data_IF_558487415188
#
_entry.id   IF_558487415188
#
_cell.length_a   1.000
_cell.length_b   1.000
_cell.length_c   1.000
_cell.angle_alpha   90.00
_cell.angle_beta   90.00
_cell.angle_gamma   90.00
#
_symmetry.space_group_name_H-M   'P 1'
#
loop_
_entity.id
_entity.type
_entity.pdbx_description
1 polymer ?
#
# COMPACT_ATOMS: atom_id res chain seq x y z
N UNK A 1 -3.98 17.95 -6.98
CA UNK A 1 -4.97 16.47 -6.60
C UNK A 1 -3.87 15.71 -6.92
N UNK A 2 -3.55 15.23 -5.60
CA UNK A 2 -2.38 13.80 -5.62
C UNK A 2 -3.43 12.83 -6.00
N UNK A 3 -2.29 12.18 -6.86
CA UNK A 3 -3.23 11.72 -8.35
C UNK A 3 -3.58 10.11 -7.92
N UNK A 4 -4.72 9.50 -8.35
CA UNK A 4 -5.39 8.62 -8.16
C UNK A 4 -4.88 7.62 -8.18
N UNK A 5 -4.05 7.34 -6.97
CA UNK A 5 -3.12 5.64 -7.64
C UNK A 5 -4.49 4.38 -7.11
N UNK A 6 -3.77 2.95 -7.92
CA UNK A 6 -4.30 2.20 -7.68
C UNK A 6 -3.38 1.67 -6.85
N UNK A 7 -3.32 0.59 -5.84
CA UNK A 7 -2.91 -0.37 -4.64
C UNK A 7 -3.41 -1.83 -5.27
N UNK A 8 -2.72 -2.50 -5.01
CA UNK A 8 -2.75 -3.99 -5.21
C UNK A 8 -1.48 -4.41 -4.56
N UNK A 9 -1.87 -6.01 -3.77
CA UNK A 9 -1.17 -6.98 -3.13
C UNK A 9 -0.58 -7.84 -4.20
N UNK A 10 0.06 -8.43 -4.81
CA UNK A 10 0.39 -9.56 -5.64
C UNK A 10 0.76 -10.98 -4.34
N UNK A 11 1.05 -12.09 -4.90
CA UNK A 11 0.67 -13.41 -4.31
C UNK A 11 2.18 -13.27 -3.86
N UNK A 12 3.08 -12.52 -4.03
CA UNK A 12 4.68 -12.75 -3.65
C UNK A 12 4.63 -12.05 -2.48
N UNK A 13 3.41 -11.23 -1.90
CA UNK A 13 3.29 -10.35 -0.86
C UNK A 13 3.43 -8.87 -0.96
N UNK A 14 3.96 -8.14 -2.17
CA UNK A 14 5.07 -7.10 -2.58
C UNK A 14 2.80 -6.51 -2.94
N UNK A 15 2.68 -4.96 -2.01
CA UNK A 15 1.79 -3.95 -2.50
C UNK A 15 2.54 -3.22 -3.68
N UNK A 16 2.40 -3.12 -4.54
CA UNK A 16 2.43 -1.93 -6.09
C UNK A 16 1.24 -0.70 -5.90
N UNK A 17 2.04 0.18 -6.00
CA UNK A 17 0.90 1.47 -6.24
C UNK A 17 1.46 1.58 -8.03
N UNK A 18 0.04 2.22 -8.49
CA UNK A 18 0.39 2.68 -9.96
C UNK A 18 -0.55 4.29 -10.25
N UNK A 19 -0.44 5.06 -10.85
CA UNK A 19 -0.92 5.81 -11.09
C UNK A 19 -2.21 5.35 -12.02
N UNK A 20 -3.05 5.90 -11.52
CA UNK A 20 -4.67 5.43 -12.38
C UNK A 20 -4.92 6.20 -13.54
N UNK A 21 -4.22 7.30 -13.94
CA UNK A 21 -3.95 8.25 -14.91
C UNK A 21 -3.42 7.57 -16.24
N UNK A 22 -2.27 7.15 -15.71
CA UNK A 22 -1.01 6.72 -16.55
C UNK A 22 -0.60 5.52 -16.52
N UNK A 23 -1.60 4.49 -15.72
CA UNK A 23 -1.29 3.17 -15.99
C UNK A 23 0.26 3.38 -15.02
N UNK A 24 1.06 4.26 -15.44
CA UNK A 24 2.66 3.87 -14.50
C UNK A 24 2.69 3.59 -13.23
N UNK A 25 3.22 2.36 -13.45
CA UNK A 25 4.05 1.61 -11.79
C UNK A 25 5.16 3.18 -11.19
N UNK A 26 4.38 3.43 -9.86
CA UNK A 26 5.06 4.15 -8.99
C UNK A 26 6.10 4.00 -8.07
N UNK A 27 5.77 2.85 -7.05
CA UNK A 27 6.34 2.46 -6.18
C UNK A 27 5.84 1.04 -5.87
N UNK A 28 6.62 0.34 -4.75
CA UNK A 28 6.46 -0.87 -4.43
C UNK A 28 7.03 -1.03 -2.93
N UNK A 29 6.52 -1.78 -2.02
CA UNK A 29 6.54 -1.71 -0.74
C UNK A 29 6.53 -3.02 -0.49
N UNK A 30 7.76 -3.74 -0.19
CA UNK A 30 8.03 -5.48 0.29
C UNK A 30 6.53 -5.45 1.90
N UNK A 31 6.71 -6.80 1.27
CA UNK A 31 6.27 -7.40 2.82
C UNK A 31 6.98 -7.27 3.88
N UNK A 32 6.23 -7.44 5.04
CA UNK A 32 6.94 -7.01 6.18
C UNK A 32 7.78 -8.57 6.45
N UNK A 33 7.48 -9.75 5.82
CA UNK A 33 8.11 -10.65 6.23
C UNK A 33 7.52 -11.40 4.84
N UNK A 34 8.66 -12.24 4.93
CA UNK A 34 8.75 -13.58 3.10
C UNK A 34 7.08 -14.50 3.25
N UNK A 35 6.60 -14.64 2.47
CA UNK A 35 5.52 -15.25 1.98
C UNK A 35 5.29 -16.88 2.12
N UNK A 36 5.69 -17.06 2.75
CA UNK A 36 5.64 -18.94 2.68
C UNK A 36 4.15 -19.36 2.51
N UNK A 37 3.00 -18.54 2.85
CA UNK A 37 1.67 -19.45 2.98
C UNK A 37 0.75 -18.34 2.98
N UNK A 38 -0.51 -18.21 2.27
CA UNK A 38 -1.34 -17.40 1.51
C UNK A 38 -2.09 -16.32 2.92
N UNK A 39 -2.25 -16.75 4.01
CA UNK A 39 -2.25 -16.37 5.19
C UNK A 39 -1.14 -15.06 5.42
N UNK A 40 -0.12 -15.05 4.84
CA UNK A 40 1.22 -13.99 5.24
C UNK A 40 1.01 -12.92 3.96
N UNK A 41 -0.25 -13.29 2.81
CA UNK A 41 -0.47 -11.72 1.82
C UNK A 41 -1.55 -10.56 2.41
N UNK A 42 -0.17 -9.67 2.59
CA UNK A 42 -1.32 -8.35 3.25
C UNK A 42 -2.53 -8.28 2.67
N UNK A 43 -3.10 -7.60 3.39
CA UNK A 43 -4.43 -6.87 3.22
C UNK A 43 -3.95 -5.23 3.48
N UNK A 44 -4.22 -4.69 2.32
CA UNK A 44 -4.45 -3.26 2.46
C UNK A 44 -5.18 -2.59 2.27
N UNK A 45 -5.44 -1.06 2.80
CA UNK A 45 -6.36 0.18 2.90
C UNK A 45 -5.57 1.16 3.12
N UNK A 46 -6.00 2.02 2.40
CA UNK A 46 -5.04 3.49 1.88
C UNK A 46 -5.87 5.03 2.51
N UNK A 47 -5.85 5.80 2.64
CA UNK A 47 -6.38 7.12 3.07
C UNK A 47 -5.68 8.17 2.40
N UNK A 48 -6.11 9.39 1.66
CA UNK A 48 -5.79 10.62 1.11
C UNK A 48 -5.61 11.99 2.28
N UNK A 49 -5.84 11.24 3.47
CA UNK A 49 -6.25 12.20 4.25
C UNK A 49 -5.70 11.51 5.95
N UNK A 50 -4.96 10.99 6.12
CA UNK A 50 -4.34 10.22 7.09
C UNK A 50 -3.86 10.88 8.08
N UNK A 51 -4.93 10.70 9.02
CA UNK A 51 -4.27 11.13 10.41
C UNK A 51 -5.31 12.95 10.43
N UNK A 52 -6.00 13.13 9.69
CA UNK A 52 -6.54 14.47 9.43
C UNK A 52 -5.95 15.11 8.77
N UNK A 53 -4.53 14.74 8.45
CA UNK A 53 -3.73 15.93 7.79
C UNK A 53 -3.74 15.93 6.32
N UNK A 54 -4.51 16.85 4.88
CA UNK A 54 -4.11 16.94 4.09
C UNK A 54 -3.19 16.96 3.15
N UNK A 55 -3.77 16.18 2.26
CA UNK A 55 -2.73 15.81 0.94
C UNK A 55 -1.39 14.82 1.74
N UNK A 56 -1.10 13.95 2.64
CA UNK A 56 -0.56 12.78 2.81
C UNK A 56 -1.36 11.60 2.23
N UNK A 57 -0.84 10.63 1.89
CA UNK A 57 -1.51 9.26 1.16
C UNK A 57 -0.81 8.04 2.61
N UNK A 58 -1.71 7.70 3.70
CA UNK A 58 -1.68 6.84 4.52
C UNK A 58 -2.29 5.58 3.78
N UNK A 59 -1.37 4.43 3.92
CA UNK A 59 -1.14 3.41 3.65
C UNK A 59 -1.22 1.95 4.60
N UNK A 60 -2.14 1.39 5.11
CA UNK A 60 -1.43 0.55 6.00
C UNK A 60 -1.81 -0.65 5.54
N UNK A 61 -0.52 -1.85 5.77
CA UNK A 61 -0.44 -3.09 5.61
C UNK A 61 -0.99 -3.81 6.94
N UNK A 62 -2.17 -4.90 6.67
CA UNK A 62 -2.52 -5.83 7.87
C UNK A 62 -2.14 -7.29 7.23
N UNK A 63 -1.46 -7.99 8.07
CA UNK A 63 -0.47 -9.15 8.25
C UNK A 63 -0.97 -9.54 9.37
N UNK A 64 -1.85 -11.24 9.63
CA UNK A 64 -2.27 -11.73 10.76
C UNK A 64 -2.72 -10.13 11.81
N UNK A 65 -1.95 -10.66 13.08
CA UNK A 65 -2.82 -9.68 14.55
C UNK A 65 -1.68 -8.45 14.27
N UNK A 66 -0.60 -7.98 12.84
CA UNK A 66 -0.06 -6.96 13.06
C UNK A 66 -0.48 -5.81 11.76
N UNK A 67 -0.59 -4.64 12.42
CA UNK A 67 -0.56 -3.48 10.95
C UNK A 67 0.45 -2.65 11.50
N UNK A 68 1.14 -2.35 9.87
CA UNK A 68 2.01 -2.06 9.36
C UNK A 68 1.98 -0.91 8.50
N UNK A 69 2.35 0.48 9.16
CA UNK A 69 1.53 2.19 8.72
C UNK A 69 2.68 2.76 7.69
N UNK A 70 2.44 3.29 6.38
CA UNK A 70 3.20 3.51 5.39
C UNK A 70 2.74 5.12 5.12
N UNK A 71 3.52 5.83 5.30
CA UNK A 71 3.35 7.46 4.60
C UNK A 71 3.74 7.61 3.22
N UNK A 72 3.28 7.67 2.13
CA UNK A 72 3.82 7.68 1.07
C UNK A 72 3.82 8.90 0.72
N UNK A 73 4.93 9.35 0.73
CA UNK A 73 5.53 11.26 0.26
C UNK A 73 5.26 10.98 -1.41
N UNK A 74 4.17 11.54 -2.09
CA UNK A 74 4.88 11.85 -3.76
C UNK A 74 5.44 13.13 -4.02
#
# INVERSE_FOLDING_TARGET
MPHCASFSVGEDGFTRAWSVRTGEFLCAVPPPYPVLHRDLVPRICCSNNWGGLYGNLGLCLAVRDEMHVYELKT
#
